data_IF_247194586983
#
_entry.id   IF_247194586983
#
_cell.length_a   1.000
_cell.length_b   1.000
_cell.length_c   1.000
_cell.angle_alpha   90.00
_cell.angle_beta   90.00
_cell.angle_gamma   90.00
#
_symmetry.space_group_name_H-M   'P 1'
#
loop_
_entity.id
_entity.type
_entity.pdbx_description
1 polymer ?
#
# COMPACT_ATOMS: atom_id res chain seq x y z
N UNK A 1 -0.57 2.95 -8.65
CA UNK A 1 -1.93 1.94 -8.94
C UNK A 1 -0.89 1.28 -10.30
N UNK A 2 -0.38 1.24 -10.82
CA UNK A 2 0.32 0.80 -11.99
C UNK A 2 1.11 -0.55 -11.45
N UNK A 3 1.35 -1.21 -10.41
CA UNK A 3 1.94 -2.05 -10.23
C UNK A 3 1.04 -3.34 -9.92
N UNK A 4 -0.38 -2.64 -10.09
CA UNK A 4 -1.29 -3.43 -9.47
C UNK A 4 -1.94 -3.83 -11.10
N UNK A 5 -2.18 -2.89 -12.15
CA UNK A 5 -2.30 -3.07 -13.13
C UNK A 5 -1.37 -4.32 -14.06
N UNK A 6 0.06 -3.98 -14.04
CA UNK A 6 1.01 -4.68 -14.40
C UNK A 6 0.83 -6.39 -14.18
N UNK A 7 0.44 -6.42 -12.67
CA UNK A 7 0.51 -7.92 -12.03
C UNK A 7 -0.67 -8.54 -13.05
N UNK A 8 -2.22 -7.85 -12.78
CA UNK A 8 -3.43 -8.33 -13.38
C UNK A 8 -3.07 -9.10 -14.95
N UNK A 9 -2.39 -7.72 -15.55
CA UNK A 9 -2.40 -8.01 -17.16
C UNK A 9 -1.03 -8.90 -17.43
N UNK A 10 0.11 -9.60 -16.54
CA UNK A 10 0.74 -10.62 -16.60
C UNK A 10 0.24 -11.93 -16.68
N UNK A 11 -1.17 -12.14 -15.87
CA UNK A 11 -2.22 -12.58 -15.45
C UNK A 11 -1.91 -13.73 -14.12
N UNK A 12 -1.78 -12.60 -13.62
CA UNK A 12 -1.14 -12.99 -11.72
C UNK A 12 -2.65 -12.75 -11.19
N UNK A 13 -2.56 -14.02 -10.54
CA UNK A 13 -3.98 -13.64 -8.84
C UNK A 13 -3.84 -12.75 -7.86
N UNK A 14 -3.80 -11.59 -8.01
CA UNK A 14 -3.24 -11.02 -7.12
C UNK A 14 -4.06 -10.11 -5.91
N UNK A 15 -3.85 -9.89 -4.72
CA UNK A 15 -4.61 -9.14 -3.75
C UNK A 15 -3.84 -7.76 -3.52
N UNK A 16 -4.48 -6.49 -3.69
CA UNK A 16 -3.90 -5.25 -3.34
C UNK A 16 -4.56 -5.32 -2.18
N UNK A 17 -3.25 -4.42 -1.24
CA UNK A 17 -2.99 -4.34 0.51
C UNK A 17 -3.01 -3.05 0.69
N UNK A 18 -4.09 -2.21 1.18
CA UNK A 18 -3.93 -0.77 1.28
C UNK A 18 -3.33 -0.47 3.46
N UNK A 19 -2.61 -0.10 3.63
CA UNK A 19 -2.33 0.25 4.92
C UNK A 19 -2.85 1.38 5.24
N UNK A 20 -3.39 1.16 6.24
CA UNK A 20 -4.14 2.84 6.83
C UNK A 20 -3.71 3.29 8.16
N UNK A 21 -2.75 4.06 7.86
CA UNK A 21 -1.94 4.71 9.56
C UNK A 21 -2.65 5.96 9.94
N UNK A 22 -4.12 5.90 9.75
CA UNK A 22 -4.70 7.31 10.58
C UNK A 22 -3.96 8.60 10.89
N UNK A 23 -3.12 9.00 9.62
CA UNK A 23 -2.51 10.34 10.47
C UNK A 23 -3.09 11.33 9.68
N UNK A 24 -4.04 11.01 9.11
CA UNK A 24 -4.84 12.12 8.72
C UNK A 24 -7.00 11.95 8.48
N UNK A 25 -7.29 12.47 8.95
CA UNK A 25 -9.12 12.17 9.02
C UNK A 25 -9.40 11.52 7.66
N UNK A 26 -9.09 11.77 6.49
CA UNK A 26 -9.66 11.52 5.37
C UNK A 26 -8.59 10.33 4.98
N UNK A 27 -7.66 9.60 5.44
CA UNK A 27 -7.11 8.88 5.08
C UNK A 27 -7.61 7.43 4.96
N UNK A 28 -8.83 7.63 5.47
CA UNK A 28 -9.50 6.14 5.00
C UNK A 28 -10.29 6.45 3.53
N UNK A 29 -10.61 7.67 2.72
CA UNK A 29 -10.60 7.62 1.61
C UNK A 29 -10.14 6.91 0.23
N UNK A 30 -8.42 6.80 0.49
CA UNK A 30 -7.56 6.47 -0.14
C UNK A 30 -7.81 4.94 -0.12
N UNK A 31 -7.98 4.28 0.89
CA UNK A 31 -8.76 2.65 1.04
C UNK A 31 -9.63 2.85 0.04
N UNK A 32 -10.65 3.63 0.18
CA UNK A 32 -11.66 3.13 -0.78
C UNK A 32 -11.44 3.31 -2.71
N UNK A 33 -10.37 4.40 -3.22
CA UNK A 33 -10.05 4.22 -4.11
C UNK A 33 -9.21 3.01 -4.52
N UNK A 34 -8.58 2.39 -3.72
CA UNK A 34 -7.54 1.09 -3.78
C UNK A 34 -9.15 -0.08 -3.89
N UNK A 35 -10.24 0.17 -3.60
CA UNK A 35 -10.66 -0.73 -3.62
C UNK A 35 -11.48 -0.97 -4.55
N UNK A 36 -11.96 0.47 -5.22
CA UNK A 36 -12.97 0.85 -6.43
C UNK A 36 -12.02 0.02 -8.04
N UNK A 37 -10.47 0.51 -7.66
CA UNK A 37 -9.42 0.08 -8.86
C UNK A 37 -9.18 -1.09 -8.71
N UNK A 38 -8.90 -1.78 -7.98
CA UNK A 38 -9.20 -3.42 -7.49
C UNK A 38 -10.28 -4.16 -8.22
N UNK A 39 -11.37 -3.70 -7.88
CA UNK A 39 -12.69 -4.09 -8.55
C UNK A 39 -12.81 -3.84 -9.78
N UNK A 40 -12.45 -2.75 -10.40
CA UNK A 40 -12.32 -2.96 -12.10
C UNK A 40 -11.95 -3.55 -12.88
N UNK A 41 -10.57 -4.20 -12.06
CA UNK A 41 -9.50 -4.86 -12.36
C UNK A 41 -9.68 -6.16 -12.14
N UNK A 42 -10.47 -6.89 -11.44
CA UNK A 42 -10.91 -8.29 -11.31
C UNK A 42 -10.36 -8.85 -10.21
N UNK A 43 -9.30 -7.59 -9.38
CA UNK A 43 -8.41 -8.43 -8.51
C UNK A 43 -9.17 -8.47 -7.01
N UNK A 44 -8.83 -8.83 -6.15
CA UNK A 44 -9.00 -8.49 -4.65
C UNK A 44 -8.90 -7.50 -3.55
N UNK A 45 -9.31 -6.60 -2.63
CA UNK A 45 -8.23 -5.75 -2.52
C UNK A 45 -8.80 -6.07 -0.65
N UNK A 46 -7.40 -5.87 0.32
CA UNK A 46 -7.71 -5.67 1.50
C UNK A 46 -6.92 -4.62 1.98
N UNK A 47 -8.08 -3.96 2.93
CA UNK A 47 -7.41 -2.75 3.96
C UNK A 47 -7.00 -3.43 5.43
N UNK A 48 -6.50 -2.79 5.60
CA UNK A 48 -5.60 -3.15 7.05
C UNK A 48 -5.03 -1.40 7.86
N UNK A 49 -5.51 -1.95 9.05
CA UNK A 49 -5.12 -0.71 9.74
C UNK A 49 -4.13 -0.46 10.94
N UNK A 50 -2.94 0.26 10.98
CA UNK A 50 -1.90 0.20 11.10
C UNK A 50 -1.68 1.56 11.81
N UNK A 51 -2.54 2.24 13.05
CA UNK A 51 -2.04 2.98 13.71
C UNK A 51 -1.43 4.12 14.37
N UNK A 52 -0.56 5.31 13.98
CA UNK A 52 0.40 5.47 14.04
C UNK A 52 -0.08 6.98 14.59
N UNK A 53 0.89 7.46 15.78
CA UNK A 53 0.86 9.08 15.89
C UNK A 53 1.95 9.92 15.01
N UNK A 54 1.66 10.78 14.99
CA UNK A 54 2.69 12.01 14.54
C UNK A 54 3.87 12.08 15.62
N UNK A 55 4.83 12.89 15.04
CA UNK A 55 6.00 12.77 15.86
C UNK A 55 7.48 12.39 15.32
N UNK A 56 8.53 12.57 16.01
CA UNK A 56 9.87 12.42 15.14
C UNK A 56 9.86 10.74 14.85
N UNK A 57 10.55 10.55 13.15
CA UNK A 57 10.92 9.72 12.52
C UNK A 57 9.65 8.77 11.86
N UNK A 58 8.48 9.37 11.81
CA UNK A 58 7.62 9.61 11.53
C UNK A 58 7.51 8.23 10.27
N UNK A 59 8.51 8.36 8.87
CA UNK A 59 8.15 7.69 7.95
C UNK A 59 8.88 6.19 8.45
N UNK A 60 9.98 6.42 9.27
CA UNK A 60 10.54 4.93 9.45
C UNK A 60 9.62 3.99 10.25
N UNK A 61 8.98 5.04 11.10
CA UNK A 61 7.88 4.10 12.59
C UNK A 61 6.67 3.73 11.04
N UNK A 62 6.23 4.40 10.19
CA UNK A 62 5.45 4.13 8.94
C UNK A 62 5.89 2.55 8.46
N UNK A 63 7.04 2.89 8.40
CA UNK A 63 7.71 2.26 7.36
C UNK A 63 7.51 0.14 8.06
N UNK A 64 8.32 0.53 9.53
CA UNK A 64 8.17 -0.66 10.34
C UNK A 64 6.68 -1.08 10.57
N UNK A 65 5.82 -0.14 10.90
CA UNK A 65 4.26 -0.93 11.17
C UNK A 65 3.51 -1.14 9.80
N UNK A 66 4.00 -0.61 8.54
CA UNK A 66 3.55 -1.54 7.27
C UNK A 66 4.09 -2.80 6.89
N UNK A 67 5.40 -3.22 7.15
CA UNK A 67 6.12 -4.16 7.09
C UNK A 67 5.26 -5.30 8.08
N UNK A 68 5.47 -4.84 9.23
CA UNK A 68 4.74 -5.32 10.49
C UNK A 68 3.39 -6.28 9.91
N UNK A 69 2.34 -5.64 9.39
CA UNK A 69 1.10 -5.74 9.14
C UNK A 69 0.53 -6.59 8.20
N UNK A 70 1.83 -6.75 6.67
CA UNK A 70 1.73 -6.90 5.83
C UNK A 70 2.06 -8.34 5.57
N UNK A 71 1.19 -9.14 4.54
CA UNK A 71 1.51 -10.30 4.39
C UNK A 71 3.11 -10.85 4.24
N UNK A 72 3.66 -12.06 4.32
CA UNK A 72 4.77 -12.41 3.46
C UNK A 72 4.57 -12.24 2.29
N UNK A 73 6.12 -12.32 1.65
CA UNK A 73 5.99 -12.27 0.24
C UNK A 73 4.98 -11.12 -0.76
N UNK A 74 5.74 -10.25 -0.21
CA UNK A 74 4.74 -9.10 -1.17
C UNK A 74 5.30 -8.01 -2.18
N UNK A 75 4.93 -7.68 -3.22
CA UNK A 75 5.18 -6.78 -4.49
C UNK A 75 5.09 -5.60 -3.74
N UNK A 76 6.40 -4.70 -3.59
CA UNK A 76 5.76 -3.27 -3.36
C UNK A 76 5.84 -2.39 -4.67
N UNK A 77 5.49 -0.99 -5.07
CA UNK A 77 5.58 -0.49 -5.80
C UNK A 77 6.97 0.40 -6.04
N UNK A 78 8.34 0.25 -5.28
CA UNK A 78 9.35 0.94 -5.41
C UNK A 78 9.83 1.07 -7.00
N UNK A 79 10.04 2.35 -7.32
CA UNK A 79 10.59 2.62 -8.91
C UNK A 79 12.26 3.13 -8.42
N UNK A 80 12.69 3.36 -9.69
CA UNK A 80 13.79 3.89 -9.81
C UNK A 80 14.02 5.30 -9.10
N UNK A 81 13.26 5.81 -9.55
CA UNK A 81 13.20 7.00 -8.28
C UNK A 81 13.08 7.06 -7.33
N UNK A 82 12.49 6.25 -6.44
CA UNK A 82 12.31 5.88 -4.69
C UNK A 82 13.92 5.43 -4.26
N UNK A 83 14.37 4.58 -5.17
CA UNK A 83 15.94 4.50 -5.18
C UNK A 83 16.71 5.65 -4.77
N UNK A 84 16.91 6.73 -5.82
CA UNK A 84 17.59 7.78 -6.06
C UNK A 84 17.66 8.56 -4.45
N UNK A 85 16.09 8.62 -4.18
CA UNK A 85 15.58 8.93 -2.36
C UNK A 85 16.68 8.75 -1.25
N UNK A 86 17.10 7.35 -1.47
CA UNK A 86 17.85 6.51 -0.63
C UNK A 86 19.52 6.39 -0.87
N UNK A 87 20.19 7.84 -1.20
CA UNK A 87 21.44 7.85 -1.82
C UNK A 87 22.31 8.67 -0.62
#
# INVERSE_FOLDING_TARGET
MALLLLAVNAGLKVTAWHVDHGLRETSSNEGKMVFEVASDLGAKANCLKAFIEDGPNLEARARDVRRDVLPPQILTGHTADDQAETV
#
